data_IF_427971032261
#
_entry.id   IF_427971032261
#
_cell.length_a   1.000
_cell.length_b   1.000
_cell.length_c   1.000
_cell.angle_alpha   90.00
_cell.angle_beta   90.00
_cell.angle_gamma   90.00
#
_symmetry.space_group_name_H-M   'P 1'
#
loop_
_entity.id
_entity.type
_entity.pdbx_description
1 polymer ?
#
# COMPACT_ATOMS: atom_id res chain seq x y z
N UNK A 1 -18.59 41.32 -12.04
CA UNK A 1 -17.98 42.27 -10.92
C UNK A 1 -16.77 41.18 -10.84
N UNK A 2 -15.82 41.69 -10.91
CA UNK A 2 -14.60 40.49 -10.55
C UNK A 2 -13.96 40.64 -9.56
N UNK A 3 -14.22 39.28 -8.30
CA UNK A 3 -13.69 39.11 -7.07
C UNK A 3 -12.10 39.30 -7.17
N UNK A 4 -11.75 39.97 -6.70
CA UNK A 4 -10.51 40.43 -6.10
C UNK A 4 -10.05 39.47 -5.48
N UNK A 5 -9.11 38.23 -5.48
CA UNK A 5 -8.75 37.85 -4.22
C UNK A 5 -7.39 38.50 -3.92
N UNK A 6 -7.49 38.60 -2.58
CA UNK A 6 -6.43 39.48 -2.55
C UNK A 6 -5.03 38.52 -2.20
N UNK A 7 -3.51 39.60 -2.09
CA UNK A 7 -2.78 38.98 -2.28
C UNK A 7 -2.64 38.48 -0.91
N UNK A 8 -2.36 37.33 -0.04
CA UNK A 8 -2.31 37.17 0.96
C UNK A 8 -1.38 37.91 1.76
N UNK A 9 -1.67 38.55 2.69
CA UNK A 9 -0.96 39.02 3.43
C UNK A 9 -0.18 38.61 4.16
N UNK A 10 1.15 38.64 5.16
CA UNK A 10 2.54 37.99 5.52
C UNK A 10 1.97 36.76 6.41
N UNK A 11 0.73 37.34 7.30
CA UNK A 11 0.26 36.35 8.42
C UNK A 11 -0.35 35.07 7.45
N UNK A 12 -1.21 35.43 6.23
CA UNK A 12 -1.74 34.23 5.86
C UNK A 12 -0.69 33.71 5.23
N UNK A 13 0.06 34.10 4.52
CA UNK A 13 1.34 32.94 4.10
C UNK A 13 2.07 32.82 4.82
N UNK A 14 2.72 33.18 5.79
CA UNK A 14 2.75 32.05 7.60
C UNK A 14 2.18 31.02 7.53
N UNK A 15 1.00 31.17 7.94
CA UNK A 15 -0.46 30.09 8.51
C UNK A 15 -0.12 29.10 6.96
N UNK A 16 0.23 29.14 5.88
CA UNK A 16 0.16 28.77 4.72
C UNK A 16 1.43 27.12 4.35
N UNK A 17 2.63 28.55 5.34
CA UNK A 17 4.04 27.52 5.09
C UNK A 17 3.76 26.46 6.16
N UNK A 18 3.27 27.00 7.68
CA UNK A 18 3.40 26.18 8.15
C UNK A 18 1.58 25.02 8.08
N UNK A 19 0.71 25.04 7.89
CA UNK A 19 -0.26 24.06 7.54
C UNK A 19 0.58 22.85 6.32
N UNK A 20 1.95 23.35 5.31
CA UNK A 20 2.32 23.16 4.65
C UNK A 20 3.29 21.93 5.19
N UNK A 21 3.73 22.31 6.48
CA UNK A 21 5.00 21.76 6.87
C UNK A 21 4.09 20.52 8.04
N UNK A 22 3.11 20.80 8.61
CA UNK A 22 2.47 20.24 9.57
C UNK A 22 1.69 18.71 8.38
N UNK A 23 1.31 18.92 7.30
CA UNK A 23 0.36 18.16 6.66
C UNK A 23 2.01 17.03 5.79
N UNK A 24 2.56 17.29 5.63
CA UNK A 24 4.10 16.39 5.79
C UNK A 24 4.68 15.65 6.80
N UNK A 25 4.68 16.73 8.11
CA UNK A 25 4.96 15.71 9.37
C UNK A 25 3.51 14.75 9.05
N UNK A 26 2.26 14.92 9.22
CA UNK A 26 1.24 14.28 9.16
C UNK A 26 1.20 12.86 8.40
N UNK A 27 1.87 13.12 6.84
CA UNK A 27 1.99 12.00 6.44
C UNK A 27 2.89 11.19 6.43
N UNK A 28 3.72 11.57 6.78
CA UNK A 28 4.87 10.49 6.95
C UNK A 28 4.87 9.98 8.54
N UNK A 29 4.03 10.26 9.19
CA UNK A 29 3.58 9.66 10.86
C UNK A 29 2.73 8.56 10.47
N UNK A 30 1.93 9.13 9.21
CA UNK A 30 0.96 8.01 9.43
C UNK A 30 1.24 6.70 9.02
N UNK A 31 0.42 5.61 9.96
CA UNK A 31 0.93 4.06 9.83
C UNK A 31 0.35 3.41 8.53
N UNK A 32 -0.11 3.20 7.57
CA UNK A 32 -0.66 2.90 6.66
C UNK A 32 0.70 3.65 5.51
N UNK A 33 0.64 4.94 5.24
CA UNK A 33 1.87 5.40 4.74
C UNK A 33 2.85 5.05 4.95
N UNK A 34 3.46 4.71 6.35
CA UNK A 34 4.48 4.92 6.48
C UNK A 34 5.19 3.05 6.28
N UNK A 35 3.88 2.13 6.68
CA UNK A 35 4.03 0.66 6.16
C UNK A 35 4.76 0.47 4.56
N UNK A 36 3.51 1.07 4.02
CA UNK A 36 3.59 0.86 2.33
C UNK A 36 4.77 1.77 2.17
N UNK A 37 4.90 2.38 2.48
CA UNK A 37 5.89 3.47 1.71
C UNK A 37 7.59 2.47 1.70
N UNK A 38 7.27 2.06 2.91
CA UNK A 38 9.04 1.13 3.39
C UNK A 38 8.66 -0.09 3.05
N UNK A 39 7.58 -0.76 2.11
CA UNK A 39 7.27 -1.85 1.87
C UNK A 39 7.52 -1.91 0.08
N UNK A 40 8.23 -3.28 -0.67
CA UNK A 40 8.27 -2.92 -2.07
C UNK A 40 6.94 -3.52 -2.62
N UNK A 41 6.39 -2.22 -2.52
CA UNK A 41 4.78 -2.65 -3.03
C UNK A 41 4.93 -1.27 -4.03
N UNK A 42 3.74 -1.51 -5.77
CA UNK A 42 3.36 -0.56 -6.62
C UNK A 42 2.82 0.59 -5.77
N UNK A 43 2.06 0.80 -4.43
CA UNK A 43 0.91 1.35 -4.28
C UNK A 43 1.61 3.00 -3.45
N UNK A 44 2.94 2.90 -2.94
CA UNK A 44 3.54 3.88 -2.75
C UNK A 44 3.52 4.69 -4.08
N UNK A 45 4.99 4.29 -4.86
CA UNK A 45 4.94 5.32 -6.46
C UNK A 45 3.78 5.65 -7.01
N UNK A 46 2.24 4.66 -7.29
CA UNK A 46 1.40 5.23 -7.82
C UNK A 46 0.81 6.63 -6.81
N UNK A 47 0.65 6.15 -5.58
CA UNK A 47 0.25 7.61 -4.21
C UNK A 47 0.57 8.86 -4.79
N UNK A 48 2.14 8.37 -5.35
CA UNK A 48 2.96 9.67 -5.32
C UNK A 48 2.51 10.23 -6.75
N UNK A 49 2.01 9.43 -7.73
CA UNK A 49 1.43 10.03 -8.91
C UNK A 49 0.90 10.77 -9.15
N UNK A 50 -0.41 10.02 -8.55
CA UNK A 50 -1.44 10.65 -8.15
C UNK A 50 -1.71 11.67 -7.28
N UNK A 51 -1.37 11.70 -6.39
CA UNK A 51 -0.93 12.98 -5.38
C UNK A 51 -0.61 14.16 -6.54
N UNK A 52 0.81 14.11 -6.97
CA UNK A 52 0.64 14.72 -8.59
C UNK A 52 -0.38 15.25 -9.09
N UNK A 53 -0.66 14.55 -9.57
CA UNK A 53 -1.99 14.96 -10.03
C UNK A 53 -3.29 15.55 -10.00
N UNK A 54 -3.11 15.73 -8.85
CA UNK A 54 -4.23 16.56 -7.80
C UNK A 54 -3.52 17.84 -7.32
N UNK A 55 -2.39 17.64 -7.08
CA UNK A 55 -1.26 18.90 -6.84
C UNK A 55 -1.58 20.05 -8.44
N UNK A 56 -1.04 19.76 -8.83
CA UNK A 56 -0.55 19.89 -10.50
C UNK A 56 -1.84 20.42 -11.29
N UNK A 57 -3.33 19.91 -11.06
CA UNK A 57 -4.54 20.15 -11.01
C UNK A 57 -4.81 21.60 -10.36
N UNK A 58 -5.20 21.45 -8.99
CA UNK A 58 -5.09 22.56 -8.41
C UNK A 58 -4.44 23.56 -8.28
N UNK A 59 -2.76 23.48 -8.46
CA UNK A 59 -2.39 24.71 -8.54
C UNK A 59 -3.06 25.26 -10.32
N UNK A 60 -2.98 24.30 -11.35
CA UNK A 60 -3.40 24.48 -13.09
C UNK A 60 -5.05 25.87 -12.45
N UNK A 61 -5.56 24.96 -11.66
CA UNK A 61 -7.13 25.73 -11.52
C UNK A 61 -6.90 26.96 -10.70
N UNK A 62 -6.07 27.02 -9.83
CA UNK A 62 -5.67 28.33 -8.82
C UNK A 62 -5.17 29.55 -9.76
N UNK A 63 -4.12 28.98 -11.12
CA UNK A 63 -3.77 30.08 -11.10
C UNK A 63 -4.60 30.74 -12.22
N UNK A 64 -4.74 32.52 -11.84
CA UNK A 64 -5.94 32.93 -12.79
C UNK A 64 -5.10 34.21 -13.84
N UNK A 65 -4.17 34.32 -13.35
CA UNK A 65 -3.47 35.63 -14.11
C UNK A 65 -1.75 35.04 -15.64
N UNK A 66 -1.73 33.78 -15.16
CA UNK A 66 -0.48 33.48 -16.30
C UNK A 66 -0.77 31.90 -16.62
N UNK A 67 -1.41 32.44 -18.27
CA UNK A 67 -2.16 31.11 -18.70
C UNK A 67 -0.95 30.08 -18.84
N UNK A 68 0.30 30.54 -19.16
CA UNK A 68 1.55 29.91 -19.68
C UNK A 68 1.25 28.71 -18.52
N UNK A 69 1.62 29.21 -17.72
CA UNK A 69 1.87 28.34 -15.85
C UNK A 69 0.38 28.02 -15.66
N UNK A 70 -0.58 27.98 -16.01
CA UNK A 70 -1.78 27.06 -16.26
C UNK A 70 -1.32 25.81 -17.21
N UNK A 71 -0.72 26.04 -18.10
CA UNK A 71 -0.69 25.30 -19.22
C UNK A 71 0.04 24.22 -18.55
N UNK A 72 1.48 24.89 -18.08
CA UNK A 72 2.44 24.00 -17.70
C UNK A 72 2.06 23.24 -16.75
N UNK A 73 1.18 23.58 -15.67
CA UNK A 73 0.69 22.65 -14.51
C UNK A 73 -0.08 21.18 -14.63
N UNK A 74 -0.65 21.87 -15.78
CA UNK A 74 -2.03 20.76 -16.68
C UNK A 74 -0.99 19.91 -17.96
N UNK A 75 0.02 20.34 -18.25
CA UNK A 75 1.12 19.29 -18.81
C UNK A 75 1.67 18.39 -17.94
N UNK A 76 2.14 19.08 -16.66
CA UNK A 76 2.83 18.38 -15.72
C UNK A 76 1.71 17.25 -14.96
N UNK A 77 0.58 17.93 -14.80
CA UNK A 77 -0.74 17.02 -14.84
C UNK A 77 -0.79 15.52 -15.56
N UNK A 78 -0.95 16.09 -16.70
CA UNK A 78 -0.90 14.81 -17.52
C UNK A 78 0.54 13.77 -17.89
N UNK A 79 2.02 14.31 -17.46
CA UNK A 79 2.59 13.24 -17.34
C UNK A 79 2.57 12.51 -16.18
N UNK A 80 2.12 13.30 -14.93
CA UNK A 80 2.01 12.56 -13.35
C UNK A 80 0.47 11.57 -13.70
N UNK A 81 -0.19 11.64 -15.15
CA UNK A 81 -1.49 10.82 -15.63
C UNK A 81 -0.76 9.60 -16.26
N UNK A 82 0.34 9.93 -16.83
CA UNK A 82 1.06 8.48 -17.89
C UNK A 82 1.81 8.05 -17.00
N UNK A 83 2.79 8.18 -15.76
CA UNK A 83 3.26 7.80 -15.26
C UNK A 83 2.38 6.86 -14.12
N UNK A 84 1.11 7.43 -13.74
CA UNK A 84 0.49 6.40 -12.55
C UNK A 84 0.00 5.66 -13.45
N UNK A 85 -0.95 5.65 -14.58
CA UNK A 85 -1.14 4.63 -15.74
C UNK A 85 -0.06 3.37 -16.34
N UNK A 86 1.48 3.92 -16.20
CA UNK A 86 2.00 2.16 -16.62
C UNK A 86 2.16 1.65 -15.15
N UNK A 87 1.82 2.51 -14.16
CA UNK A 87 2.25 1.55 -12.87
C UNK A 87 0.78 0.92 -12.54
N UNK A 88 -0.44 1.40 -12.57
CA UNK A 88 -1.32 0.71 -12.01
C UNK A 88 -2.63 0.54 -12.83
N UNK A 89 -2.43 1.17 -13.81
CA UNK A 89 -3.82 1.24 -15.00
C UNK A 89 -4.88 2.28 -15.12
N UNK A 90 -6.23 1.88 -15.35
CA UNK A 90 -7.09 2.98 -15.36
C UNK A 90 -7.06 3.90 -14.33
N UNK A 91 -6.97 2.92 -12.81
CA UNK A 91 -6.76 3.63 -11.53
C UNK A 91 -6.42 4.99 -11.97
N UNK A 92 -5.09 5.23 -12.40
CA UNK A 92 -4.82 6.77 -12.45
C UNK A 92 -5.62 7.68 -13.09
N UNK A 93 -6.70 7.24 -14.23
CA UNK A 93 -7.45 8.05 -14.29
C UNK A 93 -9.16 8.03 -13.37
N UNK A 94 -9.60 6.83 -12.61
CA UNK A 94 -10.56 6.86 -12.33
C UNK A 94 -10.44 7.86 -10.73
N UNK A 95 -9.06 8.06 -10.23
CA UNK A 95 -9.56 8.54 -8.47
C UNK A 95 -9.47 9.87 -9.05
N UNK A 96 -7.99 10.35 -9.85
CA UNK A 96 -8.19 11.58 -10.10
C UNK A 96 -9.23 12.42 -10.74
N UNK A 97 -9.63 12.09 -11.82
CA UNK A 97 -11.02 12.12 -12.52
C UNK A 97 -11.98 12.45 -11.57
N UNK A 98 -12.48 11.52 -10.76
CA UNK A 98 -13.57 11.58 -9.94
C UNK A 98 -13.60 12.87 -8.93
N UNK A 99 -12.64 12.51 -8.44
CA UNK A 99 -12.46 13.56 -7.04
C UNK A 99 -12.19 15.29 -7.92
N UNK A 100 -11.53 15.20 -8.83
CA UNK A 100 -11.29 16.89 -9.89
C UNK A 100 -13.15 17.18 -10.07
N UNK A 101 -13.58 16.07 -10.82
CA UNK A 101 -15.00 16.44 -11.03
C UNK A 101 -15.56 16.73 -10.13
N UNK A 102 -16.12 15.79 -9.24
CA UNK A 102 -16.66 16.69 -8.04
C UNK A 102 -16.07 18.07 -7.38
N UNK A 103 -15.15 17.90 -7.16
CA UNK A 103 -14.70 19.21 -6.72
C UNK A 103 -15.46 20.43 -8.36
N UNK A 104 -15.01 20.41 -9.19
CA UNK A 104 -15.38 21.24 -9.92
C UNK A 104 -17.04 21.54 -10.58
N UNK A 105 -17.54 20.26 -10.14
CA UNK A 105 -19.24 20.38 -9.75
C UNK A 105 -19.88 20.94 -8.61
N UNK A 106 -18.67 20.77 -7.54
CA UNK A 106 -18.93 21.46 -6.28
C UNK A 106 -18.89 22.95 -5.99
N UNK A 107 -17.47 23.69 -7.12
CA UNK A 107 -17.47 24.75 -7.08
C UNK A 107 -18.09 25.71 -8.19
N UNK A 108 -18.89 25.10 -9.12
CA UNK A 108 -19.79 25.01 -10.51
C UNK A 108 -19.27 25.76 -11.23
N UNK A 109 -17.99 25.48 -11.38
CA UNK A 109 -16.64 25.41 -12.42
C UNK A 109 -16.77 25.04 -13.76
N UNK A 110 -17.90 24.64 -14.06
CA UNK A 110 -18.50 23.79 -15.88
C UNK A 110 -17.26 24.31 -16.79
N UNK A 111 -16.94 25.45 -16.78
CA UNK A 111 -16.13 26.05 -17.50
C UNK A 111 -14.50 25.19 -17.69
N UNK A 112 -14.38 24.73 -16.03
CA UNK A 112 -13.18 24.48 -16.22
C UNK A 112 -13.24 23.04 -16.38
N UNK A 113 -14.60 22.12 -15.97
CA UNK A 113 -14.51 20.87 -15.87
C UNK A 113 -14.67 20.91 -17.65
N UNK A 114 -14.94 21.20 -18.42
CA UNK A 114 -15.23 20.95 -19.57
C UNK A 114 -13.83 21.32 -20.68
N UNK A 115 -12.63 22.38 -19.78
CA UNK A 115 -11.81 22.80 -20.51
C UNK A 115 -10.31 22.19 -19.93
N UNK A 116 -10.14 21.90 -18.50
CA UNK A 116 -9.05 22.06 -17.87
C UNK A 116 -8.63 20.56 -18.41
N UNK A 117 -9.89 19.11 -18.41
CA UNK A 117 -9.25 17.66 -18.82
C UNK A 117 -8.16 17.60 -20.19
N UNK A 118 -8.82 18.32 -21.12
CA UNK A 118 -7.90 18.09 -22.19
C UNK A 118 -6.11 18.01 -22.42
N UNK A 119 -5.93 19.16 -21.83
CA UNK A 119 -4.24 18.99 -21.72
C UNK A 119 -3.30 17.93 -21.23
N UNK A 120 -4.00 17.59 -19.81
CA UNK A 120 -3.43 16.49 -18.90
C UNK A 120 -3.79 15.08 -20.06
N UNK A 121 -5.12 15.12 -20.66
CA UNK A 121 -5.28 13.65 -21.38
C UNK A 121 -4.20 13.95 -22.47
N UNK A 122 -4.22 15.06 -23.22
CA UNK A 122 -2.96 14.97 -24.29
C UNK A 122 -1.69 15.00 -24.00
N UNK A 123 -1.39 14.94 -23.00
CA UNK A 123 -0.09 15.11 -22.24
C UNK A 123 0.17 13.70 -21.91
N UNK A 124 -0.76 13.12 -21.40
CA UNK A 124 -0.78 11.44 -20.72
C UNK A 124 -0.35 10.50 -22.08
N UNK A 125 -1.04 10.70 -23.35
CA UNK A 125 -0.53 10.18 -24.31
C UNK A 125 0.90 9.75 -24.97
N UNK A 126 1.79 11.11 -24.44
CA UNK A 126 2.91 11.07 -24.61
C UNK A 126 3.77 9.85 -23.64
N UNK A 127 3.22 9.74 -22.64
CA UNK A 127 3.84 8.19 -22.24
C UNK A 127 3.40 7.35 -22.26
N UNK A 128 2.04 6.98 -21.97
CA UNK A 128 0.65 5.64 -22.51
C UNK A 128 1.33 5.50 -23.84
N UNK A 129 1.39 6.07 -25.04
CA UNK A 129 1.23 5.51 -26.61
C UNK A 129 2.30 4.40 -26.29
N UNK A 130 3.51 4.88 -26.55
CA UNK A 130 5.03 4.41 -26.65
C UNK A 130 4.89 2.98 -25.91
N UNK A 131 4.68 2.85 -24.75
CA UNK A 131 4.84 1.27 -24.35
C UNK A 131 3.52 0.74 -24.67
N UNK A 132 2.32 1.56 -24.62
CA UNK A 132 0.86 0.56 -25.03
C UNK A 132 1.47 0.02 -26.64
N UNK A 133 2.45 0.70 -27.67
CA UNK A 133 2.23 -0.01 -28.72
C UNK A 133 3.30 -1.21 -28.57
N UNK A 134 4.26 -0.91 -27.95
CA UNK A 134 5.26 -1.94 -27.83
C UNK A 134 4.54 -3.40 -27.43
N UNK A 135 4.10 -3.21 -26.54
CA UNK A 135 3.34 -4.06 -25.35
C UNK A 135 2.04 -4.56 -26.34
N UNK A 136 1.37 -3.86 -26.93
CA UNK A 136 0.59 -5.06 -28.12
C UNK A 136 1.33 -5.52 -29.44
N UNK A 137 2.55 -5.02 -29.98
CA UNK A 137 3.46 -5.71 -30.83
C UNK A 137 4.40 -6.87 -29.83
N UNK A 138 4.95 -7.05 -29.11
CA UNK A 138 5.54 -8.14 -27.83
C UNK A 138 4.19 -8.98 -27.36
N UNK A 139 3.14 -8.31 -27.40
CA UNK A 139 2.51 -8.95 -26.86
C UNK A 139 0.51 -9.33 -27.02
N UNK A 140 0.49 -9.45 -28.46
CA UNK A 140 -0.78 -9.21 -28.65
C UNK A 140 -2.12 -9.72 -27.95
N UNK A 141 -2.35 -10.56 -27.21
CA UNK A 141 -3.56 -10.70 -26.46
C UNK A 141 -3.21 -10.06 -25.11
N UNK A 142 -2.16 -8.64 -24.59
CA UNK A 142 -1.90 -8.13 -23.78
C UNK A 142 -3.33 -7.38 -23.49
N UNK A 143 -4.00 -6.37 -24.15
CA UNK A 143 -4.91 -5.67 -23.99
C UNK A 143 -5.98 -5.91 -23.94
N UNK A 144 -6.55 -7.37 -24.41
CA UNK A 144 -7.63 -7.94 -23.54
C UNK A 144 -7.66 -8.53 -22.24
N UNK A 145 -6.37 -9.45 -21.64
CA UNK A 145 -6.00 -9.60 -20.71
C UNK A 145 -5.91 -8.10 -19.50
N UNK A 146 -5.61 -7.14 -19.70
CA UNK A 146 -5.51 -6.13 -19.06
C UNK A 146 -6.77 -5.62 -18.94
N UNK A 147 -7.37 -5.35 -19.97
CA UNK A 147 -8.60 -4.37 -19.74
C UNK A 147 -9.84 -5.30 -19.29
N UNK A 148 -9.92 -6.16 -19.64
CA UNK A 148 -10.95 -7.56 -19.54
C UNK A 148 -10.72 -7.97 -18.46
N UNK A 149 -9.71 -8.81 -18.34
CA UNK A 149 -9.75 -9.48 -16.69
C UNK A 149 -9.05 -8.85 -15.48
N UNK A 150 -8.38 -7.85 -15.87
CA UNK A 150 -7.13 -6.87 -15.13
C UNK A 150 -7.83 -5.70 -14.16
N UNK A 151 -9.50 -5.13 -15.23
CA UNK A 151 -10.36 -3.77 -15.16
C UNK A 151 -11.60 -4.67 -14.72
N UNK A 152 -11.85 -4.72 -16.15
CA UNK A 152 -13.59 -5.00 -15.87
C UNK A 152 -13.94 -6.31 -14.98
N UNK A 153 -13.36 -7.78 -15.14
CA UNK A 153 -13.81 -8.57 -14.40
C UNK A 153 -13.13 -8.53 -12.83
N UNK A 154 -12.29 -7.70 -12.40
CA UNK A 154 -11.87 -7.56 -11.26
C UNK A 154 -12.28 -6.64 -10.51
N UNK A 155 -13.03 -5.36 -11.32
CA UNK A 155 -14.16 -4.57 -10.82
C UNK A 155 -15.28 -5.29 -10.65
N UNK A 156 -15.94 -5.68 -10.98
CA UNK A 156 -17.55 -5.73 -11.62
C UNK A 156 -17.64 -7.55 -11.18
N UNK A 157 -16.79 -8.54 -11.23
CA UNK A 157 -16.92 -9.85 -10.88
C UNK A 157 -16.10 -10.39 -9.73
N UNK A 158 -17.02 -11.24 -9.04
CA UNK A 158 -16.13 -12.07 -8.00
C UNK A 158 -15.25 -13.04 -8.80
N UNK A 159 -13.99 -12.95 -8.62
CA UNK A 159 -13.05 -13.96 -9.21
C UNK A 159 -12.41 -14.97 -8.06
N UNK A 160 -12.53 -16.01 -8.23
CA UNK A 160 -11.92 -17.07 -7.33
C UNK A 160 -10.34 -16.84 -6.85
N UNK A 161 -9.89 -15.86 -7.26
CA UNK A 161 -8.42 -15.37 -6.93
C UNK A 161 -8.53 -13.57 -6.18
N UNK A 162 -9.83 -13.30 -5.44
CA UNK A 162 -9.99 -11.72 -4.96
C UNK A 162 -10.70 -12.24 -3.32
N UNK A 163 -10.19 -11.53 -2.52
CA UNK A 163 -10.46 -10.83 -1.57
C UNK A 163 -11.88 -10.40 -1.65
N UNK A 164 -12.83 -10.93 -1.62
CA UNK A 164 -14.69 -10.35 -1.16
C UNK A 164 -14.47 -9.84 -0.01
N UNK A 165 -14.59 -8.66 -0.53
CA UNK A 165 -14.82 -7.93 1.24
C UNK A 165 -15.92 -6.92 0.94
N UNK A 166 -16.91 -6.77 1.87
CA UNK A 166 -18.20 -5.65 2.21
C UNK A 166 -17.59 -4.14 1.94
N UNK A 167 -18.86 -3.52 1.63
CA UNK A 167 -18.89 -2.10 1.09
C UNK A 167 -18.27 -0.79 1.76
N UNK A 168 -18.27 -1.27 3.26
CA UNK A 168 -17.63 -0.53 4.41
C UNK A 168 -16.07 -0.91 4.95
N UNK A 169 -15.28 -1.89 4.02
CA UNK A 169 -14.05 -2.51 3.83
C UNK A 169 -12.80 -1.39 4.08
N UNK A 170 -13.17 -0.57 3.22
CA UNK A 170 -12.27 0.51 3.52
C UNK A 170 -12.31 1.76 4.78
N UNK A 171 -13.66 1.76 5.49
CA UNK A 171 -14.32 2.48 6.81
C UNK A 171 -12.92 2.05 7.72
N UNK A 172 -12.73 0.92 8.28
CA UNK A 172 -11.94 0.73 9.20
C UNK A 172 -10.20 0.87 8.97
N UNK A 173 -10.20 0.53 7.26
CA UNK A 173 -8.63 0.60 7.10
C UNK A 173 -8.35 1.80 7.19
N UNK A 174 -9.40 3.58 6.58
CA UNK A 174 -8.47 4.77 6.24
C UNK A 174 -8.54 4.48 7.94
N UNK A 175 -9.46 4.10 8.96
CA UNK A 175 -9.44 4.80 10.52
C UNK A 175 -8.50 4.39 11.17
N UNK A 176 -8.16 3.35 10.92
CA UNK A 176 -6.62 2.24 11.73
C UNK A 176 -5.49 2.59 10.64
N UNK A 177 -5.49 3.15 9.46
CA UNK A 177 -4.49 3.26 8.34
C UNK A 177 -3.87 4.41 9.03
N UNK A 178 -5.12 5.41 8.91
CA UNK A 178 -4.62 7.18 9.64
C UNK A 178 -4.56 7.55 11.08
N UNK A 179 -4.16 6.29 11.30
CA UNK A 179 -3.61 6.72 12.73
C UNK A 179 -2.45 7.24 12.87
N UNK A 180 -1.76 7.92 14.03
CA UNK A 180 -2.79 8.33 14.94
C UNK A 180 -4.07 9.56 14.56
N UNK A 181 -4.04 10.06 13.97
CA UNK A 181 -4.76 11.25 13.58
C UNK A 181 -6.18 10.93 13.39
N UNK A 182 -6.89 9.90 12.71
CA UNK A 182 -8.15 9.59 13.47
C UNK A 182 -8.83 9.94 14.82
N UNK A 183 -8.16 9.52 15.73
CA UNK A 183 -7.96 9.74 17.22
C UNK A 183 -7.99 11.03 17.47
N UNK A 184 -7.09 11.57 17.00
CA UNK A 184 -7.30 13.29 16.98
C UNK A 184 -7.54 14.30 16.80
N UNK A 185 -8.38 13.93 15.67
CA UNK A 185 -9.30 14.60 14.36
C UNK A 185 -10.63 14.93 15.21
N UNK A 186 -11.28 14.04 15.94
CA UNK A 186 -12.25 13.72 17.48
C UNK A 186 -12.49 15.17 17.78
N UNK A 187 -11.58 15.70 18.48
CA UNK A 187 -11.63 16.54 19.45
C UNK A 187 -11.63 17.92 18.56
N UNK A 188 -11.14 17.83 17.24
CA UNK A 188 -11.14 19.15 16.17
C UNK A 188 -12.40 19.46 15.66
N UNK A 189 -13.12 18.15 15.50
CA UNK A 189 -14.38 17.99 14.81
C UNK A 189 -15.97 18.44 15.95
N UNK A 190 -15.30 18.15 17.19
CA UNK A 190 -16.04 17.87 18.54
C UNK A 190 -16.06 19.20 19.43
N UNK A 191 -14.30 19.78 19.25
CA UNK A 191 -14.14 21.13 20.04
C UNK A 191 -13.99 22.54 19.18
N UNK A 192 -14.25 22.56 17.61
CA UNK A 192 -14.03 23.67 17.18
C UNK A 192 -15.54 23.93 16.21
N UNK A 193 -15.72 25.48 16.13
CA UNK A 193 -16.66 25.94 15.66
C UNK A 193 -15.93 25.10 13.83
N UNK A 194 -17.53 25.74 12.93
CA UNK A 194 -17.22 24.98 11.57
C UNK A 194 -15.72 25.56 10.96
N UNK A 195 -15.23 24.38 10.60
CA UNK A 195 -14.24 24.67 9.55
C UNK A 195 -14.69 25.31 8.35
N UNK A 196 -13.71 26.45 7.76
CA UNK A 196 -14.09 27.51 6.69
C UNK A 196 -14.76 26.37 5.39
N UNK A 197 -15.33 25.51 5.16
CA UNK A 197 -15.25 24.63 3.94
C UNK A 197 -16.20 25.40 3.10
N UNK A 198 -17.13 26.19 3.50
CA UNK A 198 -17.75 27.52 2.78
C UNK A 198 -17.08 27.87 1.65
N UNK A 199 -15.77 28.55 2.40
CA UNK A 199 -14.94 29.67 1.90
C UNK A 199 -13.52 29.06 1.33
N UNK A 200 -13.20 27.85 1.81
CA UNK A 200 -12.20 27.05 1.46
C UNK A 200 -12.09 25.98 0.62
N UNK A 201 -11.72 26.56 -1.23
CA UNK A 201 -11.80 25.90 -2.38
C UNK A 201 -10.72 24.71 -1.76
N UNK A 202 -10.01 24.78 -1.04
CA UNK A 202 -8.37 23.66 -0.76
C UNK A 202 -8.86 22.60 0.09
N UNK A 203 -10.57 23.34 0.94
CA UNK A 203 -10.83 22.02 1.57
C UNK A 203 -11.73 20.87 1.08
N UNK A 204 -12.29 22.02 0.19
CA UNK A 204 -13.69 21.41 -0.95
C UNK A 204 -13.37 20.35 -1.75
N UNK A 205 -11.69 20.59 -2.42
CA UNK A 205 -10.76 19.79 -3.16
C UNK A 205 -10.54 18.29 -2.50
N UNK A 206 -9.63 18.48 -1.41
CA UNK A 206 -9.45 17.42 -0.33
C UNK A 206 -10.72 16.60 0.46
N UNK A 207 -11.48 17.19 0.57
CA UNK A 207 -12.75 16.04 1.14
C UNK A 207 -13.16 15.72 -0.55
N UNK A 208 -13.46 16.29 -1.78
CA UNK A 208 -14.01 15.71 -3.26
C UNK A 208 -12.73 14.89 -3.02
N UNK A 209 -11.41 14.83 -3.28
CA UNK A 209 -10.28 13.86 -3.52
C UNK A 209 -10.68 12.63 -2.40
N UNK A 210 -11.04 12.56 -1.40
CA UNK A 210 -11.29 11.71 -0.43
C UNK A 210 -12.79 11.34 -0.70
N UNK A 211 -13.66 11.49 -0.47
CA UNK A 211 -15.13 11.17 -0.67
C UNK A 211 -15.43 10.34 -1.80
N UNK A 212 -15.38 10.90 -3.25
CA UNK A 212 -15.72 10.20 -4.23
C UNK A 212 -14.61 9.27 -5.01
N UNK A 213 -13.40 9.09 -4.64
CA UNK A 213 -12.71 8.03 -5.20
C UNK A 213 -12.58 7.10 -3.44
N UNK A 214 -12.79 7.16 -2.64
CA UNK A 214 -13.15 6.37 -1.66
C UNK A 214 -14.46 5.51 -1.57
N UNK A 215 -15.60 6.34 -2.29
CA UNK A 215 -16.83 5.40 -2.74
C UNK A 215 -16.67 4.65 -3.34
N UNK A 216 -16.17 4.83 -4.60
CA UNK A 216 -16.08 4.09 -6.14
C UNK A 216 -14.94 3.09 -5.67
N UNK A 217 -13.75 3.18 -4.85
CA UNK A 217 -13.11 2.08 -4.05
C UNK A 217 -13.99 0.67 -3.33
N UNK A 218 -14.49 1.47 -2.42
CA UNK A 218 -15.79 0.55 -1.58
C UNK A 218 -16.94 -0.09 -2.26
N UNK A 219 -16.94 0.39 -3.80
CA UNK A 219 -17.58 -0.37 -4.52
C UNK A 219 -17.20 -1.49 -5.66
N UNK A 220 -15.93 -1.75 -5.19
CA UNK A 220 -15.04 -2.48 -6.08
C UNK A 220 -15.32 -3.94 -5.11
N UNK A 221 -15.40 -4.99 -6.31
CA UNK A 221 -15.48 -6.33 -5.95
C UNK A 221 -14.09 -6.85 -5.09
N UNK A 222 -13.13 -6.03 -6.06
CA UNK A 222 -12.04 -6.57 -5.06
C UNK A 222 -11.25 -5.87 -4.57
N UNK A 223 -10.82 -5.94 -3.05
CA UNK A 223 -10.41 -5.06 -2.08
C UNK A 223 -9.02 -5.05 -1.95
N UNK A 224 -8.04 -4.33 -1.30
CA UNK A 224 -7.03 -4.72 -0.96
C UNK A 224 -6.62 -3.37 0.26
N UNK A 225 -6.53 -3.66 1.33
CA UNK A 225 -6.05 -2.04 2.08
C UNK A 225 -5.43 -1.46 1.77
N UNK A 226 -4.55 -1.54 0.70
CA UNK A 226 -2.97 -0.57 0.25
C UNK A 226 -3.96 0.48 -1.29
N UNK A 227 -4.95 -0.14 -1.35
CA UNK A 227 -6.20 0.59 -2.50
C UNK A 227 -5.63 1.94 -2.23
N UNK A 228 -6.42 1.84 -1.03
CA UNK A 228 -6.67 3.78 -0.35
C UNK A 228 -5.96 4.48 -0.35
N UNK A 229 -4.40 3.68 -0.43
CA UNK A 229 -2.93 5.15 0.04
C UNK A 229 -3.17 6.59 -1.14
N UNK A 230 -3.73 6.53 -1.76
CA UNK A 230 -3.93 7.56 -2.27
C UNK A 230 -4.94 8.70 -1.86
N UNK A 231 -5.40 8.26 -0.88
CA UNK A 231 -6.32 9.14 0.25
C UNK A 231 -5.91 9.43 1.35
N UNK A 232 -4.70 9.08 1.47
CA UNK A 232 -3.92 9.93 2.49
C UNK A 232 -3.45 11.18 2.79
N UNK A 233 -2.69 11.67 1.30
CA UNK A 233 -2.50 12.76 1.43
C UNK A 233 -3.34 13.87 1.61
N UNK A 234 -4.65 14.24 1.22
CA UNK A 234 -5.80 15.16 1.55
C UNK A 234 -6.25 14.67 3.08
N UNK A 235 -6.42 13.73 3.60
CA UNK A 235 -6.47 13.35 4.95
C UNK A 235 -5.47 14.30 6.09
N UNK A 236 -4.20 14.02 5.12
CA UNK A 236 -3.27 14.61 6.53
C UNK A 236 -3.02 16.60 6.38
N UNK A 237 -3.59 17.04 4.99
CA UNK A 237 -3.51 18.15 4.53
C UNK A 237 -5.14 18.77 5.83
N UNK A 238 -5.78 17.81 5.74
CA UNK A 238 -7.12 18.20 6.60
C UNK A 238 -6.58 18.22 8.42
N UNK A 239 -5.69 17.48 8.47
CA UNK A 239 -5.47 17.29 10.01
C UNK A 239 -4.70 18.07 10.33
N UNK A 240 -3.77 18.39 9.29
CA UNK A 240 -2.85 19.56 9.44
C UNK A 240 -3.74 21.22 9.82
N UNK A 241 -4.84 21.48 8.59
CA UNK A 241 -5.57 22.65 9.12
C UNK A 241 -6.12 22.72 9.93
N UNK A 242 -6.76 21.38 10.58
CA UNK A 242 -8.03 21.02 11.36
C UNK A 242 -7.10 21.60 13.15
N UNK A 243 -5.46 21.18 12.86
CA UNK A 243 -4.97 21.54 14.49
C UNK A 243 -4.41 22.78 14.24
N UNK A 244 -4.23 23.32 13.12
CA UNK A 244 -4.13 24.72 13.22
C UNK A 244 -5.42 25.60 13.29
N UNK A 245 -6.59 25.06 13.38
CA UNK A 245 -7.58 25.81 13.65
C UNK A 245 -7.75 25.50 15.01
N UNK A 246 -7.67 25.00 15.56
CA UNK A 246 -7.73 23.86 16.96
C UNK A 246 -6.93 24.88 18.08
N UNK A 247 -5.79 25.99 17.44
CA UNK A 247 -4.98 26.85 18.41
C UNK A 247 -5.47 27.53 19.30
N UNK A 248 -5.36 28.15 20.51
CA UNK A 248 -5.90 28.61 21.76
C UNK A 248 -7.34 28.09 21.70
N UNK A 249 -7.96 26.70 22.16
CA UNK A 249 -8.90 26.02 22.44
C UNK A 249 -8.91 25.70 23.20
N UNK A 250 -9.53 25.56 24.31
CA UNK A 250 -9.43 24.58 25.46
C UNK A 250 -9.82 23.35 25.26
N UNK A 251 -11.48 23.55 24.82
CA UNK A 251 -12.13 22.24 24.44
C UNK A 251 -11.14 21.12 23.74
N UNK A 252 -10.71 21.78 22.83
CA UNK A 252 -9.64 21.04 21.89
C UNK A 252 -8.54 20.55 22.56
N UNK A 253 -7.82 21.20 23.38
CA UNK A 253 -6.55 20.65 24.68
C UNK A 253 -7.61 19.46 25.33
N UNK A 254 -8.33 19.58 26.16
CA UNK A 254 -9.48 18.50 27.15
C UNK A 254 -9.54 17.17 26.18
N UNK A 255 -10.13 17.49 24.80
CA UNK A 255 -10.34 16.42 24.24
C UNK A 255 -9.20 15.77 23.85
N UNK A 256 -8.46 16.72 23.27
CA UNK A 256 -6.86 15.27 23.00
C UNK A 256 -5.95 14.98 23.94
N UNK A 257 -6.37 15.56 25.07
CA UNK A 257 -5.54 14.68 26.77
C UNK A 257 -6.53 13.56 26.90
N UNK A 258 -7.95 13.35 26.50
CA UNK A 258 -8.99 12.23 26.94
C UNK A 258 -8.83 11.26 25.75
N UNK A 259 -8.70 11.89 24.47
CA UNK A 259 -7.52 10.63 23.42
C UNK A 259 -6.30 10.11 23.98
N UNK A 260 -5.93 10.95 24.02
CA UNK A 260 -4.28 10.58 24.83
C UNK A 260 -4.01 9.50 25.54
N UNK A 261 -5.24 9.78 26.62
CA UNK A 261 -5.03 8.67 28.04
C UNK A 261 -5.65 7.66 27.36
N UNK A 262 -6.91 7.44 26.56
CA UNK A 262 -7.67 6.37 26.09
C UNK A 262 -6.38 5.50 25.08
N UNK A 263 -6.12 5.92 24.15
CA UNK A 263 -4.92 5.55 23.48
C UNK A 263 -4.41 5.04 23.96
N UNK A 264 -3.54 5.40 24.86
CA UNK A 264 -2.11 4.87 25.59
C UNK A 264 -2.80 3.83 26.81
N UNK A 265 -3.84 3.90 27.35
CA UNK A 265 -4.38 2.61 28.05
C UNK A 265 -4.59 1.76 26.96
N UNK A 266 -5.33 1.90 25.68
CA UNK A 266 -5.76 0.74 25.01
C UNK A 266 -4.26 0.15 24.74
N UNK A 267 -3.61 0.48 24.38
CA UNK A 267 -1.77 0.15 23.92
C UNK A 267 -0.97 -0.33 24.73
N UNK A 268 -1.26 -0.04 26.48
CA UNK A 268 -0.47 -0.78 27.14
C UNK A 268 -1.49 -2.26 27.30
N UNK A 269 -2.49 -1.65 27.81
CA UNK A 269 -3.13 -3.16 28.34
C UNK A 269 -2.92 -4.29 26.53
N UNK A 270 -2.82 -3.41 25.57
CA UNK A 270 -2.41 -4.72 23.92
C UNK A 270 -1.06 -5.39 24.59
N UNK A 271 0.04 -4.53 24.82
CA UNK A 271 0.99 -4.65 24.76
C UNK A 271 1.40 -5.93 26.23
N UNK A 272 0.54 -5.79 27.43
CA UNK A 272 0.72 -6.11 28.20
C UNK A 272 0.47 -7.89 27.93
N UNK A 273 -1.11 -7.39 27.43
CA UNK A 273 -1.58 -9.08 27.22
C UNK A 273 -0.56 -9.80 26.01
N UNK A 274 -0.04 -9.19 24.74
CA UNK A 274 0.41 -10.07 24.27
C UNK A 274 2.02 -10.30 24.35
N UNK A 275 2.69 -9.63 25.81
CA UNK A 275 3.60 -9.94 26.81
C UNK A 275 3.31 -11.52 26.85
N UNK A 276 2.09 -11.31 27.99
CA UNK A 276 1.79 -12.56 28.90
C UNK A 276 1.58 -13.34 27.61
N UNK A 277 1.21 -13.59 26.73
CA UNK A 277 0.65 -14.86 25.81
C UNK A 277 1.58 -15.22 25.03
N UNK A 278 2.84 -14.23 25.29
CA UNK A 278 4.29 -14.70 24.40
C UNK A 278 5.23 -15.51 25.34
N UNK A 279 4.92 -15.35 26.90
CA UNK A 279 6.05 -15.90 27.59
C UNK A 279 5.18 -16.77 28.82
N UNK A 280 4.00 -16.65 28.11
CA UNK A 280 2.89 -17.69 29.79
C UNK A 280 2.17 -18.68 28.88
N UNK A 281 2.01 -18.06 27.50
CA UNK A 281 0.84 -19.25 26.99
C UNK A 281 1.22 -20.00 25.64
N UNK A 282 1.82 -18.78 24.64
CA UNK A 282 2.23 -19.29 23.39
C UNK A 282 3.64 -18.64 22.38
N UNK A 283 4.61 -18.94 22.86
CA UNK A 283 5.64 -18.65 22.22
C UNK A 283 5.74 -18.21 20.99
N UNK A 284 5.40 -17.16 20.47
CA UNK A 284 5.51 -16.52 18.96
C UNK A 284 6.37 -16.39 18.50
N UNK A 285 7.51 -15.91 19.64
CA UNK A 285 9.06 -15.47 19.48
C UNK A 285 9.69 -16.64 19.49
N UNK A 286 10.47 -16.84 18.90
CA UNK A 286 11.70 -18.09 19.06
C UNK A 286 13.24 -17.33 19.76
N UNK A 287 13.93 -18.29 20.91
CA UNK A 287 15.01 -17.34 21.64
C UNK A 287 16.08 -16.94 20.99
N UNK A 288 16.32 -16.74 19.46
CA UNK A 288 17.18 -16.11 18.83
C UNK A 288 16.40 -14.69 18.57
N UNK A 289 15.20 -14.43 18.67
CA UNK A 289 14.23 -13.47 18.03
C UNK A 289 14.35 -12.23 19.67
N UNK A 290 14.49 -12.52 20.83
CA UNK A 290 14.00 -11.93 21.84
C UNK A 290 15.43 -10.56 22.17
N UNK A 291 16.11 -10.51 21.75
CA UNK A 291 16.64 -8.94 21.26
C UNK A 291 15.82 -8.03 20.69
N UNK A 292 15.49 -8.60 19.46
CA UNK A 292 14.19 -7.51 18.37
C UNK A 292 12.95 -7.24 19.28
N UNK A 293 12.75 -8.42 19.87
CA UNK A 293 11.10 -8.55 20.42
C UNK A 293 11.56 -7.52 21.18
N UNK A 294 12.60 -7.50 22.63
CA UNK A 294 12.85 -6.48 23.62
C UNK A 294 13.00 -5.15 22.68
N UNK A 295 13.96 -4.68 21.94
CA UNK A 295 13.48 -3.54 21.23
C UNK A 295 12.38 -2.75 20.46
N UNK A 296 11.46 -4.12 19.97
CA UNK A 296 10.10 -3.58 19.87
C UNK A 296 9.35 -3.03 20.69
N UNK A 297 9.67 -4.01 21.98
CA UNK A 297 8.61 -3.43 23.64
C UNK A 297 9.40 -1.64 23.81
N UNK A 298 10.60 -2.02 23.72
CA UNK A 298 10.85 -0.30 23.44
C UNK A 298 10.49 0.75 22.96
N UNK A 299 10.91 0.79 22.13
CA UNK A 299 9.99 1.62 20.86
C UNK A 299 8.72 1.52 21.24
N UNK A 300 7.81 0.87 21.94
CA UNK A 300 6.18 0.52 22.29
C UNK A 300 6.31 1.48 23.74
N UNK A 301 7.11 1.22 24.62
CA UNK A 301 7.54 1.82 25.62
C UNK A 301 7.69 3.32 25.73
N UNK A 302 8.65 3.83 24.84
CA UNK A 302 9.16 4.75 24.74
C UNK A 302 8.03 5.80 23.90
N UNK A 303 7.32 5.58 23.04
CA UNK A 303 6.40 5.69 22.02
C UNK A 303 5.14 6.32 23.24
N UNK A 304 4.70 5.28 24.72
CA UNK A 304 3.23 5.88 25.08
C UNK A 304 4.26 6.93 26.18
N UNK A 305 4.92 6.79 26.65
CA UNK A 305 6.00 7.84 28.01
C UNK A 305 6.22 9.19 26.61
N UNK A 306 6.03 9.13 25.58
CA UNK A 306 6.40 10.80 25.12
C UNK A 306 4.46 10.86 24.67
N UNK A 307 4.02 10.05 24.61
CA UNK A 307 2.60 10.38 24.02
C UNK A 307 1.70 10.61 25.65
N UNK A 308 2.22 10.48 26.56
CA UNK A 308 1.49 10.86 27.45
C UNK A 308 2.15 12.18 28.12
N UNK A 309 3.50 12.50 27.74
CA UNK A 309 4.03 13.56 27.83
C UNK A 309 3.38 14.37 27.05
N UNK A 310 2.88 14.41 26.18
CA UNK A 310 1.96 15.49 25.22
C UNK A 310 1.14 15.76 25.95
N UNK A 311 0.11 15.31 27.05
CA UNK A 311 -0.67 15.86 28.03
C UNK A 311 -0.31 16.84 28.49
N UNK A 312 0.94 17.11 29.00
CA UNK A 312 1.57 18.24 30.17
C UNK A 312 2.16 19.58 29.02
N UNK A 313 2.03 19.71 27.71
CA UNK A 313 1.95 19.99 26.75
C UNK A 313 1.26 21.45 26.74
N UNK A 314 1.55 22.74 26.78
CA UNK A 314 0.23 23.82 27.15
C UNK A 314 -0.64 24.34 25.55
N UNK A 315 0.23 24.34 24.43
CA UNK A 315 -0.14 24.62 23.39
C UNK A 315 -0.47 23.30 22.21
N UNK A 316 -1.90 23.01 21.43
CA UNK A 316 -1.89 22.44 20.31
C UNK A 316 -0.72 21.95 19.51
N UNK A 317 0.26 22.88 19.23
CA UNK A 317 1.44 22.71 18.26
C UNK A 317 2.30 21.76 19.18
N UNK A 318 2.62 22.16 20.30
CA UNK A 318 2.69 21.48 21.12
C UNK A 318 3.15 19.73 21.49
N UNK A 319 1.88 20.01 21.42
CA UNK A 319 0.67 18.08 21.83
C UNK A 319 0.80 17.56 20.59
N UNK A 320 0.52 18.15 19.00
CA UNK A 320 1.23 17.93 17.65
C UNK A 320 1.91 17.25 17.56
N UNK A 321 3.26 17.82 17.72
CA UNK A 321 4.52 17.85 17.46
C UNK A 321 5.11 16.51 18.74
N UNK A 322 4.62 16.90 19.48
CA UNK A 322 4.99 15.43 20.43
C UNK A 322 4.16 13.92 20.08
N UNK A 323 3.53 14.10 19.74
CA UNK A 323 2.28 12.91 19.11
C UNK A 323 3.18 12.42 17.31
N UNK A 324 3.62 13.90 17.12
CA UNK A 324 5.19 13.14 15.55
C UNK A 324 6.29 12.70 15.75
N UNK A 325 6.30 13.03 17.10
CA UNK A 325 7.79 12.64 17.95
C UNK A 325 7.39 11.27 18.46
N UNK A 326 6.53 10.98 19.02
CA UNK A 326 5.81 9.51 19.71
C UNK A 326 6.22 8.48 18.35
N UNK A 327 5.53 9.05 17.15
CA UNK A 327 5.19 8.19 16.19
C UNK A 327 6.88 7.32 15.74
N UNK A 328 7.79 8.40 15.77
CA UNK A 328 8.81 7.47 15.59
C UNK A 328 9.19 6.60 16.27
N UNK A 329 9.32 6.92 17.36
CA UNK A 329 9.38 5.48 17.93
C UNK A 329 8.81 4.24 18.02
N UNK A 330 7.41 4.51 17.25
CA UNK A 330 6.88 3.65 16.99
C UNK A 330 7.27 2.63 15.41
N UNK A 331 7.66 3.62 14.25
CA UNK A 331 7.84 3.00 12.92
C UNK A 331 8.85 1.96 12.90
N UNK A 332 10.06 2.14 14.25
CA UNK A 332 10.78 1.03 14.03
C UNK A 332 10.33 -0.91 14.69
N UNK A 333 9.51 0.06 15.05
CA UNK A 333 8.33 -1.55 15.81
C UNK A 333 7.88 -2.22 14.79
N UNK A 334 7.35 -1.59 13.85
CA UNK A 334 7.06 -2.52 12.95
C UNK A 334 7.79 -3.23 12.04
N UNK A 335 8.75 -3.19 11.80
CA UNK A 335 9.71 -4.39 10.83
C UNK A 335 10.32 -5.28 12.23
N UNK A 336 11.27 -4.84 13.15
CA UNK A 336 11.40 -5.14 14.35
C UNK A 336 10.62 -6.26 15.13
N UNK A 337 9.08 -5.56 15.09
CA UNK A 337 7.85 -6.77 15.89
C UNK A 337 7.61 -7.33 14.46
N UNK A 338 7.87 -7.98 13.73
CA UNK A 338 7.70 -9.01 12.86
C UNK A 338 8.41 -10.47 13.58
N UNK A 339 7.24 -11.55 13.55
CA UNK A 339 7.77 -12.82 14.05
C UNK A 339 8.54 -13.27 12.67
N UNK A 340 9.41 -14.41 13.15
CA UNK A 340 9.58 -15.38 11.99
C UNK A 340 8.93 -16.09 11.40
N UNK A 341 7.99 -16.50 12.16
CA UNK A 341 6.43 -17.04 11.95
C UNK A 341 6.10 -16.16 10.32
N UNK A 342 6.03 -15.13 10.33
CA UNK A 342 5.07 -14.63 9.69
C UNK A 342 5.97 -13.88 8.79
N UNK A 343 7.72 -13.54 9.01
CA UNK A 343 8.80 -13.41 7.83
C UNK A 343 9.00 -14.46 6.88
N UNK A 344 9.06 -15.79 7.07
CA UNK A 344 9.41 -17.05 6.98
C UNK A 344 8.19 -17.31 5.63
N UNK A 345 6.59 -17.19 6.38
CA UNK A 345 5.71 -17.20 5.53
C UNK A 345 5.74 -16.00 3.86
N UNK A 346 6.14 -15.05 4.66
CA UNK A 346 5.82 -13.62 3.64
C UNK A 346 7.22 -13.45 2.65
N UNK A 347 7.89 -13.81 3.51
CA UNK A 347 9.19 -13.09 2.95
C UNK A 347 10.12 -14.23 3.34
N UNK A 348 10.52 -15.54 2.81
CA UNK A 348 10.89 -16.45 2.68
C UNK A 348 12.74 -16.84 2.55
N UNK A 349 13.04 -15.40 2.25
CA UNK A 349 14.71 -15.04 1.68
C UNK A 349 15.14 -15.94 1.89
N UNK A 350 15.75 -15.93 3.63
CA UNK A 350 16.77 -16.44 4.30
C UNK A 350 17.16 -17.90 4.23
N UNK A 351 15.83 -18.43 4.27
CA UNK A 351 15.40 -19.69 4.27
C UNK A 351 15.99 -20.31 2.90
N UNK A 352 15.66 -19.71 1.60
CA UNK A 352 15.49 -20.13 0.54
C UNK A 352 16.75 -19.35 0.29
N UNK A 353 17.64 -18.72 0.40
CA UNK A 353 19.14 -19.03 0.28
C UNK A 353 20.27 -19.45 1.24
N UNK A 354 19.89 -20.29 1.96
CA UNK A 354 20.32 -21.51 3.02
C UNK A 354 20.10 -22.76 1.98
N UNK A 355 19.10 -22.43 1.70
CA UNK A 355 18.47 -24.31 1.01
C UNK A 355 18.81 -24.35 -0.48
N UNK A 356 19.03 -22.99 -1.53
CA UNK A 356 19.72 -22.58 -2.70
C UNK A 356 20.75 -23.77 -2.75
N UNK A 357 21.95 -23.61 -1.76
CA UNK A 357 23.19 -24.15 -1.40
C UNK A 357 23.42 -25.44 -1.50
N UNK A 358 22.26 -25.80 -1.04
CA UNK A 358 21.93 -27.66 -0.66
C UNK A 358 21.58 -28.16 -2.16
N UNK A 359 20.41 -27.74 -3.42
CA UNK A 359 20.45 -28.17 -4.67
C UNK A 359 21.58 -28.13 -5.75
N UNK A 360 21.43 -29.47 -6.34
CA UNK A 360 22.18 -29.28 -7.46
C UNK A 360 22.40 -28.43 -8.71
N UNK A 361 23.44 -27.99 -8.97
CA UNK A 361 23.25 -27.15 -10.06
C UNK A 361 22.44 -27.27 -11.16
N UNK A 362 22.34 -28.32 -11.50
CA UNK A 362 21.10 -29.56 -12.74
C UNK A 362 20.09 -29.64 -12.64
N UNK A 363 19.85 -29.09 -11.37
CA UNK A 363 18.39 -30.05 -10.65
C UNK A 363 17.43 -29.16 -11.28
N UNK A 364 16.46 -29.48 -11.50
CA UNK A 364 15.00 -29.45 -12.03
C UNK A 364 14.00 -28.57 -10.90
N UNK A 365 14.01 -27.02 -10.55
CA UNK A 365 13.26 -26.26 -9.70
C UNK A 365 11.76 -26.42 -10.27
N UNK A 366 11.19 -27.00 -8.83
CA UNK A 366 9.61 -26.69 -8.83
C UNK A 366 9.33 -26.43 -7.96
N UNK A 367 7.91 -25.54 -7.81
CA UNK A 367 7.58 -24.73 -7.04
C UNK A 367 6.08 -24.21 -7.45
N UNK A 368 5.68 -23.96 -5.94
CA UNK A 368 4.45 -22.84 -6.03
C UNK A 368 4.41 -21.61 -6.73
N UNK A 369 3.09 -21.34 -7.29
CA UNK A 369 2.90 -19.73 -7.78
C UNK A 369 3.43 -18.71 -6.52
N UNK A 370 3.74 -19.10 -5.26
CA UNK A 370 3.59 -17.76 -4.37
C UNK A 370 4.97 -17.61 -4.14
N UNK A 371 5.90 -18.87 -4.07
CA UNK A 371 7.36 -18.41 -4.26
C UNK A 371 8.08 -18.60 -5.52
N UNK A 372 7.39 -18.51 -6.63
CA UNK A 372 8.33 -18.37 -7.87
C UNK A 372 9.06 -17.17 -7.98
N UNK A 373 8.70 -15.98 -7.81
CA UNK A 373 9.33 -14.68 -8.20
C UNK A 373 10.35 -14.84 -7.21
N UNK A 374 10.43 -15.37 -5.73
CA UNK A 374 11.31 -14.90 -4.63
C UNK A 374 12.75 -16.20 -5.02
N UNK A 375 11.85 -17.35 -5.93
CA UNK A 375 13.04 -18.61 -6.02
C UNK A 375 13.74 -17.98 -7.31
N UNK A 376 13.25 -17.26 -8.17
CA UNK A 376 14.10 -16.47 -9.43
C UNK A 376 14.49 -15.37 -9.02
N UNK A 377 14.54 -14.63 -8.29
CA UNK A 377 15.45 -13.45 -7.65
C UNK A 377 16.92 -14.10 -6.96
N UNK A 378 16.57 -14.95 -5.98
CA UNK A 378 17.41 -16.13 -5.00
C UNK A 378 18.15 -16.45 -5.76
N UNK A 379 17.99 -17.65 -6.86
CA UNK A 379 18.91 -18.18 -7.28
C UNK A 379 19.03 -17.48 -8.92
N UNK A 380 18.61 -16.45 -9.47
CA UNK A 380 18.79 -16.04 -10.89
C UNK A 380 18.38 -17.14 -12.13
N UNK A 381 17.85 -18.27 -11.41
CA UNK A 381 17.48 -19.10 -12.84
C UNK A 381 16.64 -18.61 -13.77
N UNK A 382 16.14 -18.84 -14.81
CA UNK A 382 15.26 -18.98 -15.45
C UNK A 382 14.45 -19.94 -16.02
N UNK A 383 14.39 -21.52 -15.48
CA UNK A 383 14.15 -22.84 -16.05
C UNK A 383 13.45 -23.28 -14.91
N UNK A 384 12.74 -22.49 -13.69
CA UNK A 384 12.34 -22.83 -12.83
C UNK A 384 10.84 -23.16 -13.52
N UNK A 385 10.06 -24.46 -12.78
CA UNK A 385 8.54 -24.62 -13.19
C UNK A 385 7.72 -24.88 -12.29
N UNK A 386 6.31 -24.55 -12.62
CA UNK A 386 5.27 -24.39 -11.66
C UNK A 386 4.81 -25.77 -11.10
N UNK A 387 4.75 -26.01 -10.01
CA UNK A 387 3.99 -27.24 -9.45
C UNK A 387 2.75 -26.92 -8.52
N UNK A 388 1.93 -28.07 -9.25
CA UNK A 388 0.19 -28.08 -9.02
C UNK A 388 -0.45 -26.97 -9.07
N UNK A 389 -0.10 -25.91 -8.55
CA UNK A 389 -0.83 -24.57 -8.59
C UNK A 389 -0.61 -23.94 -9.41
N UNK A 390 -0.95 -22.85 -10.75
CA UNK A 390 -0.61 -22.43 -11.19
C UNK A 390 -1.10 -20.92 -11.17
N UNK A 391 -1.81 -20.37 -10.29
CA UNK A 391 -2.05 -19.05 -9.48
C UNK A 391 -2.38 -18.05 -10.12
N UNK A 392 -1.92 -17.48 -10.08
CA UNK A 392 -1.75 -15.83 -11.32
C UNK A 392 -1.18 -15.98 -12.45
N UNK A 393 -0.31 -17.02 -12.64
CA UNK A 393 0.33 -16.95 -13.78
C UNK A 393 -0.76 -18.40 -14.65
N UNK A 394 -1.78 -18.76 -14.21
CA UNK A 394 -2.21 -19.22 -15.27
C UNK A 394 -2.97 -18.72 -16.57
N UNK A 395 -2.99 -17.49 -16.39
CA UNK A 395 -3.46 -16.94 -18.08
C UNK A 395 -2.24 -16.82 -19.14
N UNK A 396 -1.13 -16.49 -18.27
CA UNK A 396 -0.19 -16.67 -19.34
C UNK A 396 0.58 -18.18 -20.03
N UNK A 397 -0.49 -18.87 -19.24
CA UNK A 397 0.06 -20.43 -19.27
C UNK A 397 -0.40 -21.15 -20.81
N UNK A 398 -1.81 -20.83 -19.88
CA UNK A 398 -2.63 -21.17 -21.20
C UNK A 398 -2.52 -20.61 -22.64
N UNK A 399 -2.01 -19.32 -22.89
CA UNK A 399 -1.77 -18.52 -23.83
C UNK A 399 0.08 -18.77 -24.29
N UNK A 400 0.79 -19.63 -23.69
CA UNK A 400 2.12 -19.61 -24.02
C UNK A 400 1.95 -20.97 -24.39
N UNK A 401 2.69 -21.26 -26.13
CA UNK A 401 3.42 -22.92 -26.15
C UNK A 401 4.11 -23.30 -25.68
N UNK A 402 4.96 -22.54 -24.59
CA UNK A 402 5.72 -23.05 -23.79
C UNK A 402 5.24 -24.01 -22.00
N UNK A 403 3.94 -23.75 -22.16
CA UNK A 403 3.00 -24.33 -20.54
C UNK A 403 3.59 -25.61 -20.39
N UNK A 404 3.91 -26.38 -21.34
CA UNK A 404 4.32 -28.18 -20.61
C UNK A 404 5.71 -28.03 -20.17
N UNK A 405 6.46 -27.16 -20.57
CA UNK A 405 7.84 -26.58 -19.75
C UNK A 405 7.80 -26.17 -18.70
N UNK A 406 6.64 -25.47 -18.25
CA UNK A 406 6.85 -24.30 -17.66
C UNK A 406 5.90 -24.75 -16.13
N UNK A 407 4.88 -25.70 -16.24
CA UNK A 407 4.09 -26.37 -15.90
C UNK A 407 4.26 -27.79 -15.58
N UNK A 408 4.32 -28.71 -14.02
CA UNK A 408 4.64 -30.16 -13.65
C UNK A 408 2.63 -30.22 -13.27
N UNK A 409 2.07 -31.10 -13.35
CA UNK A 409 0.78 -31.54 -12.65
C UNK A 409 1.23 -32.67 -11.60
N UNK A 410 0.58 -32.87 -10.36
CA UNK A 410 1.16 -34.30 -9.74
C UNK A 410 1.43 -35.03 -10.58
N UNK A 411 0.49 -35.68 -11.60
CA UNK A 411 0.61 -36.72 -12.33
C UNK A 411 1.77 -36.84 -12.82
N UNK A 412 2.32 -35.53 -13.79
CA UNK A 412 3.19 -35.86 -14.62
C UNK A 412 4.64 -35.87 -13.52
N UNK A 413 4.55 -35.18 -12.49
CA UNK A 413 5.43 -35.12 -11.57
C UNK A 413 5.82 -36.83 -11.03
N UNK A 414 4.47 -37.71 -10.78
CA UNK A 414 4.63 -38.89 -10.07
C UNK A 414 5.92 -39.67 -11.61
N UNK A 415 5.39 -39.49 -12.55
CA UNK A 415 5.84 -39.96 -13.92
C UNK A 415 7.29 -39.71 -14.10
N UNK A 416 7.89 -38.07 -13.90
CA UNK A 416 9.16 -38.02 -13.66
C UNK A 416 9.76 -38.93 -13.18
N UNK A 417 9.11 -39.03 -11.67
CA UNK A 417 10.55 -40.08 -10.93
C UNK A 417 10.25 -41.15 -11.42
N UNK A 418 9.40 -41.76 -12.01
CA UNK A 418 9.42 -42.89 -11.85
C UNK A 418 9.49 -43.98 -13.29
N UNK A 419 9.94 -42.32 -14.55
CA UNK A 419 11.00 -42.89 -15.20
C UNK A 419 11.74 -41.32 -15.54
N UNK A 420 12.98 -41.70 -15.03
CA UNK A 420 14.09 -41.03 -14.77
C UNK A 420 14.67 -40.12 -16.10
N UNK A 421 14.73 -41.23 -17.15
CA UNK A 421 14.89 -40.65 -18.79
C UNK A 421 14.12 -40.07 -19.04
N UNK A 422 12.89 -39.50 -18.46
CA UNK A 422 12.11 -38.66 -18.92
C UNK A 422 12.32 -36.98 -18.52
N UNK A 423 13.23 -36.92 -16.85
CA UNK A 423 14.07 -35.84 -16.63
C UNK A 423 15.29 -35.95 -17.31
N UNK A 424 16.26 -36.42 -18.06
CA UNK A 424 17.29 -36.91 -18.49
C UNK A 424 18.38 -37.14 -17.19
N UNK A 425 18.15 -37.59 -15.81
CA UNK A 425 18.29 -38.09 -14.55
C UNK A 425 18.86 -37.30 -13.84
N UNK A 426 18.06 -36.18 -14.38
CA UNK A 426 18.24 -34.67 -13.19
C UNK A 426 17.46 -34.81 -12.24
N UNK A 427 18.36 -34.46 -10.65
CA UNK A 427 17.59 -34.54 -9.43
C UNK A 427 16.45 -34.11 -9.64
N UNK A 428 15.48 -33.66 -8.87
CA UNK A 428 14.60 -32.49 -8.72
C UNK A 428 14.31 -32.26 -7.32
N UNK A 429 13.82 -30.86 -7.72
CA UNK A 429 14.07 -30.57 -6.16
C UNK A 429 12.66 -29.33 -6.37
N UNK A 430 11.61 -29.46 -5.31
CA UNK A 430 10.38 -28.67 -4.79
C UNK A 430 10.19 -28.31 -3.72
N UNK A 431 9.90 -26.63 -3.70
CA UNK A 431 9.55 -25.98 -2.83
C UNK A 431 7.87 -26.16 -2.60
N UNK A 432 8.01 -26.52 -1.49
CA UNK A 432 6.26 -26.69 -0.61
C UNK A 432 6.03 -25.91 0.48
N UNK A 433 5.04 -25.53 0.34
CA UNK A 433 4.47 -25.06 2.07
C UNK A 433 4.66 -26.55 3.18
N UNK A 434 4.80 -25.65 4.30
CA UNK A 434 4.91 -27.26 5.12
C UNK A 434 3.50 -27.55 5.78
N UNK A 435 3.65 -28.90 5.89
CA UNK A 435 2.26 -30.15 6.00
C UNK A 435 1.95 -30.62 4.49
N UNK A 436 2.47 -29.99 3.68
CA UNK A 436 2.20 -30.54 2.32
C UNK A 436 3.23 -31.61 1.35
N UNK A 437 4.47 -31.45 2.15
CA UNK A 437 5.63 -32.36 2.28
C UNK A 437 4.90 -33.88 2.37
N UNK A 438 4.23 -34.06 3.68
CA UNK A 438 3.77 -35.74 4.09
C UNK A 438 3.17 -35.85 2.50
N UNK A 439 2.48 -35.37 1.48
CA UNK A 439 1.76 -36.08 0.42
C UNK A 439 2.94 -36.64 -0.42
N UNK A 440 3.74 -36.44 -0.46
CA UNK A 440 5.21 -36.48 -1.53
C UNK A 440 6.69 -37.77 -1.16
N UNK A 441 6.44 -37.04 0.30
CA UNK A 441 7.57 -37.97 1.09
C UNK A 441 7.44 -39.62 0.53
N UNK A 442 6.05 -40.41 0.59
CA UNK A 442 6.42 -41.44 0.13
C UNK A 442 6.25 -42.08 -1.23
N UNK A 443 6.38 -40.88 -2.47
CA UNK A 443 6.97 -41.62 -3.83
C UNK A 443 8.27 -41.73 -3.76
N UNK A 444 8.92 -42.64 -4.90
CA UNK A 444 9.71 -43.10 -4.97
C UNK A 444 11.20 -42.26 -5.09
N UNK A 445 12.23 -42.10 -4.98
CA UNK A 445 13.40 -41.41 -5.13
C UNK A 445 13.25 -40.13 -4.16
N UNK A 446 12.55 -39.98 -3.37
CA UNK A 446 12.20 -39.53 -2.07
C UNK A 446 14.22 -39.36 -1.24
N UNK A 447 14.58 -38.66 -1.23
CA UNK A 447 15.82 -38.59 -0.35
C UNK A 447 15.63 -37.48 0.76
N UNK A 448 15.62 -36.45 1.20
CA UNK A 448 14.94 -35.77 1.81
C UNK A 448 14.74 -34.83 1.92
N UNK A 449 14.15 -34.13 3.15
CA UNK A 449 13.22 -32.79 3.01
C UNK A 449 14.21 -31.89 4.22
N UNK A 450 14.29 -30.88 3.67
CA UNK A 450 15.03 -29.50 4.37
C UNK A 450 13.57 -28.37 4.81
N UNK A 451 13.29 -27.92 6.27
CA UNK A 451 12.23 -27.16 6.56
C UNK A 451 12.61 -26.13 7.78
N UNK A 452 11.98 -25.28 7.14
CA UNK A 452 12.14 -23.80 8.71
C UNK A 452 10.76 -24.10 9.03
N UNK A 453 9.96 -25.01 9.13
CA UNK A 453 8.60 -25.12 9.78
C UNK A 453 7.22 -24.50 8.49
N UNK A 454 8.00 -23.60 7.93
CA UNK A 454 7.06 -23.09 6.98
C UNK A 454 6.45 -23.59 5.22
N UNK A 455 8.50 -23.50 5.10
CA UNK A 455 8.36 -23.94 3.76
C UNK A 455 9.27 -24.99 3.42
N UNK A 456 8.65 -26.03 3.16
CA UNK A 456 9.79 -27.10 3.01
C UNK A 456 10.31 -27.57 1.68
N UNK A 457 11.72 -27.46 1.11
CA UNK A 457 12.39 -28.11 0.38
C UNK A 457 12.68 -29.11 0.11
N UNK A 458 11.88 -30.44 -1.09
CA UNK A 458 12.10 -31.72 -0.71
C UNK A 458 13.22 -31.85 -2.16
N UNK A 459 13.83 -32.91 -2.02
CA UNK A 459 14.96 -33.24 -2.76
C UNK A 459 14.61 -34.74 -3.21
N UNK A 460 14.33 -35.16 -4.53
CA UNK A 460 14.46 -36.16 -5.20
C UNK A 460 15.39 -36.86 -5.95
N UNK A 461 16.15 -37.87 -6.12
CA UNK A 461 17.40 -38.39 -7.00
C UNK A 461 16.89 -38.76 -8.51
#
# INVERSE_FOLDING_TARGET
MAHRTPVPGRRTRQTFSRAALYSVLTLMVTGEFFIISTTAVLDGVFTACVTAEFVFFYLAWSEKKSPGISFLWLFLCGLAVGCAFLIKGFLAFALPGLGIAAFLLWERDYRSFLTKPWVPFLASLLVIVPWGLATAEAAPDFWHYFVVVEHYQRFFREVSSQHPEPFFYFIPVILGGAMPFTLFCVPLFLGGRELPWKHSSLLKYCAAWIILPFLFLSLSKGKLATYILPLFPPVAIIAALCMLGAQGKENALKYFNITVKFTAGILAVGLIGFLITNFAFHPVYGTGQMPLLGFTVLCVILFLAILLRAIREKTMKDKYLTLVIAMFFLMPAWQAGLPEIVMNQKAPEAFLKESVAKIPPNAILMTRDQFLGILLWTTGRNDLRLFYKTGEFEYGLNHSPDKEKRFVSVEKFKEMLDNPASRDYRPVAVYVTAGHEKRYNTLPQFRQTISNGEISLMLFE
#
